data_IF_620173793639
#
_entry.id   IF_620173793639
#
_cell.length_a   1.000
_cell.length_b   1.000
_cell.length_c   1.000
_cell.angle_alpha   90.00
_cell.angle_beta   90.00
_cell.angle_gamma   90.00
#
_symmetry.space_group_name_H-M   'P 1'
#
loop_
_entity.id
_entity.type
_entity.pdbx_description
1 polymer ?
#
# COMPACT_ATOMS: atom_id res chain seq x y z
N UNK A 1 16.52 -34.37 -0.83
CA UNK A 1 16.45 -33.48 -0.10
C UNK A 1 16.28 -32.07 -1.28
N UNK A 2 15.01 -31.69 -1.71
CA UNK A 2 14.80 -30.80 -2.63
C UNK A 2 16.05 -29.78 -1.98
N UNK A 3 17.20 -29.04 -2.25
CA UNK A 3 17.18 -27.89 -2.13
C UNK A 3 16.39 -26.55 -2.65
N UNK A 4 15.84 -25.95 -1.33
CA UNK A 4 15.31 -24.47 -1.37
C UNK A 4 16.20 -23.74 -1.90
N UNK A 5 16.37 -23.28 -3.49
CA UNK A 5 17.18 -22.27 -3.49
C UNK A 5 16.57 -20.55 -2.92
N UNK A 6 17.51 -20.09 -2.32
CA UNK A 6 17.01 -18.34 -1.80
C UNK A 6 16.16 -17.96 -2.79
N UNK A 7 14.75 -17.53 -2.83
CA UNK A 7 14.03 -16.66 -3.80
C UNK A 7 14.91 -15.53 -3.94
N UNK A 8 15.88 -15.72 -5.29
CA UNK A 8 16.41 -13.74 -5.02
C UNK A 8 15.25 -13.05 -4.98
N UNK A 9 15.90 -12.44 -3.91
CA UNK A 9 15.14 -10.73 -3.69
C UNK A 9 15.11 -9.98 -4.93
N UNK A 10 14.29 -9.96 -5.34
CA UNK A 10 14.11 -8.82 -6.99
C UNK A 10 13.46 -7.87 -6.11
N UNK A 11 14.39 -6.72 -6.00
CA UNK A 11 14.00 -5.57 -5.09
C UNK A 11 12.89 -4.66 -6.00
N UNK A 12 12.08 -4.70 -6.01
CA UNK A 12 10.83 -4.06 -6.42
C UNK A 12 10.50 -2.69 -5.89
N UNK A 13 10.58 -1.67 -6.70
CA UNK A 13 10.67 -0.15 -6.11
C UNK A 13 9.17 0.58 -7.18
N UNK A 14 8.43 1.25 -6.13
CA UNK A 14 7.52 1.90 -6.84
C UNK A 14 7.83 3.54 -6.72
N UNK A 15 8.06 3.92 -8.22
CA UNK A 15 8.51 5.23 -8.26
C UNK A 15 7.07 6.25 -8.45
N UNK A 16 7.15 7.28 -7.33
CA UNK A 16 6.20 8.00 -7.07
C UNK A 16 7.00 10.27 -7.96
N UNK A 17 6.42 10.49 -8.12
CA UNK A 17 6.92 12.11 -8.29
C UNK A 17 7.00 12.54 -7.14
N UNK A 18 8.42 13.43 -7.48
CA UNK A 18 8.69 14.11 -6.04
C UNK A 18 7.81 14.52 -5.23
N UNK A 19 7.12 15.54 -5.86
CA UNK A 19 5.88 16.61 -5.32
C UNK A 19 4.76 15.82 -5.02
N UNK A 20 4.33 14.71 -5.93
CA UNK A 20 2.76 14.15 -5.57
C UNK A 20 2.96 14.10 -3.65
N UNK A 21 3.88 13.04 -3.71
CA UNK A 21 3.42 12.91 -2.33
C UNK A 21 3.42 13.71 -1.16
N UNK A 22 4.29 14.80 -1.18
CA UNK A 22 4.07 15.96 -0.13
C UNK A 22 2.49 16.21 -0.31
N UNK A 23 2.25 17.23 -1.58
CA UNK A 23 0.96 17.51 -1.90
C UNK A 23 -0.49 16.79 -1.80
N UNK A 24 -0.09 15.15 -1.88
CA UNK A 24 -1.40 14.72 -1.53
C UNK A 24 -1.29 14.18 0.21
N UNK A 25 -0.13 14.13 0.84
CA UNK A 25 0.01 14.18 2.61
C UNK A 25 -1.12 15.37 2.70
N UNK A 26 -0.83 16.77 2.45
CA UNK A 26 -1.44 18.13 2.63
C UNK A 26 -2.60 18.14 2.56
N UNK A 27 -3.34 17.01 1.23
CA UNK A 27 -4.39 17.48 1.04
C UNK A 27 -5.18 16.37 1.75
N UNK A 28 -4.96 14.80 2.14
CA UNK A 28 -5.52 14.01 2.25
C UNK A 28 -5.29 13.33 3.41
N UNK A 29 -4.34 14.35 4.45
CA UNK A 29 -3.40 13.33 5.07
C UNK A 29 -2.45 12.32 5.17
N UNK A 30 -1.39 11.86 6.28
CA UNK A 30 -0.25 10.82 5.90
C UNK A 30 -1.00 9.17 5.63
N UNK A 31 -2.22 9.54 6.72
CA UNK A 31 -3.18 7.84 6.67
C UNK A 31 -3.48 7.52 5.13
N UNK A 32 -4.28 8.31 4.93
CA UNK A 32 -5.03 8.07 3.28
C UNK A 32 -3.85 8.11 1.96
N UNK A 33 -3.13 8.89 2.30
CA UNK A 33 -1.72 8.86 1.49
C UNK A 33 -1.22 7.17 1.26
N UNK A 34 -0.36 6.64 2.81
CA UNK A 34 0.10 5.53 2.72
C UNK A 34 -0.69 4.71 2.30
N UNK A 35 -2.15 4.80 2.57
CA UNK A 35 -3.06 3.78 2.00
C UNK A 35 -3.11 3.50 0.81
N UNK A 36 -2.68 4.84 -0.17
CA UNK A 36 -2.80 4.85 -1.82
C UNK A 36 -1.44 4.09 -2.50
N UNK A 37 -0.18 4.43 -1.41
CA UNK A 37 0.66 3.50 -1.49
C UNK A 37 1.16 1.92 -1.70
N UNK A 38 0.17 1.94 -1.11
CA UNK A 38 0.05 0.32 -0.14
C UNK A 38 -0.85 -0.38 -1.53
N UNK A 39 -1.62 0.52 -1.94
CA UNK A 39 -2.32 -0.14 -3.28
C UNK A 39 -1.63 -0.26 -4.33
N UNK A 40 -0.65 0.59 -4.93
CA UNK A 40 0.15 0.97 -6.12
C UNK A 40 0.93 -0.02 -6.31
N UNK A 41 1.65 -0.09 -4.64
CA UNK A 41 2.51 -1.29 -4.98
C UNK A 41 1.89 -2.46 -5.06
N UNK A 42 0.30 -2.76 -4.47
CA UNK A 42 -0.04 -4.30 -4.47
C UNK A 42 0.07 -4.32 -6.00
N UNK A 43 -0.65 -3.67 -7.10
CA UNK A 43 -1.24 -3.70 -7.91
C UNK A 43 -0.05 -4.26 -8.90
N UNK A 44 1.63 -3.45 -8.66
CA UNK A 44 2.90 -3.59 -9.54
C UNK A 44 3.81 -4.93 -9.06
N UNK A 45 2.92 -5.65 -7.80
CA UNK A 45 2.89 -7.52 -7.66
C UNK A 45 2.62 -8.48 -8.30
N UNK A 46 2.07 -7.82 -9.63
CA UNK A 46 1.72 -9.17 -10.40
C UNK A 46 0.46 -9.82 -9.88
N UNK A 47 -0.62 -9.52 -8.92
CA UNK A 47 -1.43 -10.67 -7.84
C UNK A 47 -2.63 -10.82 -8.64
N UNK A 48 -3.22 -12.30 -8.56
CA UNK A 48 -4.32 -12.11 -9.26
C UNK A 48 -5.42 -11.92 -8.27
N UNK A 49 -5.18 -11.03 -7.37
CA UNK A 49 -6.38 -10.45 -6.53
C UNK A 49 -5.86 -8.87 -7.05
N UNK A 50 -7.00 -7.98 -7.02
CA UNK A 50 -6.84 -6.67 -7.21
C UNK A 50 -6.34 -5.90 -6.06
N UNK A 51 -6.84 -6.62 -5.02
CA UNK A 51 -6.69 -6.13 -3.62
C UNK A 51 -6.35 -7.18 -2.12
N UNK A 52 -5.48 -6.44 -1.35
CA UNK A 52 -5.06 -7.04 -0.52
C UNK A 52 -6.23 -6.80 1.24
N UNK A 53 -6.08 -8.01 1.56
CA UNK A 53 -7.56 -7.74 2.98
C UNK A 53 -7.04 -7.00 3.58
N UNK A 54 -8.24 -6.31 4.62
CA UNK A 54 -8.24 -5.20 5.39
C UNK A 54 -7.15 -5.85 6.07
N UNK A 55 -7.24 -7.11 7.13
CA UNK A 55 -6.70 -7.53 8.01
C UNK A 55 -4.47 -7.25 8.01
N UNK A 56 -4.28 -8.05 6.51
CA UNK A 56 -3.29 -7.68 5.79
C UNK A 56 -2.85 -6.19 6.13
N UNK A 57 -3.60 -5.41 5.01
CA UNK A 57 -3.10 -3.92 5.01
C UNK A 57 -3.01 -3.41 6.76
N UNK A 58 -4.22 -3.40 7.88
CA UNK A 58 -4.02 -3.31 9.01
C UNK A 58 -2.35 -4.01 9.87
N UNK A 59 -1.87 -5.64 9.55
CA UNK A 59 -0.82 -5.74 9.73
C UNK A 59 0.22 -4.63 8.95
N UNK A 60 0.39 -4.28 7.61
CA UNK A 60 1.44 -3.97 6.86
C UNK A 60 1.21 -2.01 7.28
N UNK A 61 0.43 -1.71 7.62
CA UNK A 61 0.22 0.21 7.59
C UNK A 61 0.81 0.18 9.66
N UNK A 62 0.34 -1.15 10.45
CA UNK A 62 -0.07 -0.72 11.99
C UNK A 62 -1.07 0.25 12.69
N UNK A 63 -1.80 -0.14 11.87
CA UNK A 63 -3.54 0.79 11.93
C UNK A 63 -4.74 -0.56 12.60
N UNK A 64 -5.50 0.36 12.92
CA UNK A 64 -6.69 -0.88 13.39
C UNK A 64 -7.46 -0.43 11.69
N UNK A 65 -8.60 -1.87 12.06
CA UNK A 65 -9.52 -1.67 11.00
C UNK A 65 -10.68 -0.09 11.12
N UNK A 66 -10.92 0.65 11.86
CA UNK A 66 -11.51 1.73 12.35
C UNK A 66 -10.70 2.83 11.34
N UNK A 67 -9.27 2.74 11.90
CA UNK A 67 -8.72 3.62 10.68
C UNK A 67 -8.33 3.93 9.38
N UNK A 68 -8.19 2.39 9.03
CA UNK A 68 -8.37 1.91 7.87
C UNK A 68 -9.55 2.10 6.88
N UNK A 69 -10.80 1.46 7.64
CA UNK A 69 -11.98 2.58 6.98
C UNK A 69 -11.96 3.80 6.73
N UNK A 70 -11.54 4.40 7.94
CA UNK A 70 -11.70 5.98 7.51
C UNK A 70 -10.91 6.65 6.58
N UNK A 71 -9.46 5.70 6.71
CA UNK A 71 -8.42 6.18 5.10
C UNK A 71 -9.41 6.01 3.50
N UNK A 72 -9.76 4.87 3.52
CA UNK A 72 -10.59 4.33 3.10
C UNK A 72 -11.33 5.48 2.00
N UNK A 73 -12.38 5.74 2.81
CA UNK A 73 -13.67 7.45 2.59
C UNK A 73 -12.93 8.04 2.85
N UNK A 74 -11.89 9.01 3.07
CA UNK A 74 -11.42 9.70 2.23
C UNK A 74 -10.33 9.95 0.99
N UNK A 75 -10.08 8.03 1.02
CA UNK A 75 -9.86 8.26 -0.79
C UNK A 75 -10.83 8.21 -1.99
N UNK A 76 -11.88 7.83 -1.21
CA UNK A 76 -13.24 7.72 -1.92
C UNK A 76 -13.81 8.66 -2.46
N UNK A 77 -13.28 10.14 -1.23
CA UNK A 77 -14.32 11.88 -1.87
C UNK A 77 -12.92 12.57 -2.61
N UNK A 78 -12.02 12.07 -3.11
CA UNK A 78 -11.33 12.59 -3.69
C UNK A 78 -10.69 12.17 -4.98
#
# INVERSE_FOLDING_TARGET
>A
MERKTPTKQTISYTTIQDYFLAHWVSIIGLGPAMLYLQFLSYCHKGKDIAWPSIKTLNKRMGTTTKSLIKYRTTLLEY
#
